data_IF_916163932100
#
_entry.id   IF_916163932100
#
_cell.length_a   1.000
_cell.length_b   1.000
_cell.length_c   1.000
_cell.angle_alpha   90.00
_cell.angle_beta   90.00
_cell.angle_gamma   90.00
#
_symmetry.space_group_name_H-M   'P 1'
#
loop_
_entity.id
_entity.type
_entity.pdbx_description
1 polymer ?
#
# COMPACT_ATOMS: atom_id res chain seq x y z
N UNK A 1 -22.35 19.13 16.94
CA UNK A 1 -20.90 18.33 16.31
C UNK A 1 -21.57 18.06 14.52
N UNK A 2 -21.85 18.60 13.73
CA UNK A 2 -22.80 17.75 12.63
C UNK A 2 -21.57 16.83 12.25
N UNK A 3 -21.24 15.81 11.92
CA UNK A 3 -20.62 14.86 11.40
C UNK A 3 -21.17 14.82 10.11
N UNK A 4 -19.77 15.27 9.16
CA UNK A 4 -19.53 15.54 7.82
C UNK A 4 -19.15 13.82 7.36
N UNK A 5 -19.63 13.37 6.02
CA UNK A 5 -18.86 12.31 5.89
C UNK A 5 -18.15 12.59 4.46
N UNK A 6 -16.91 12.29 3.70
CA UNK A 6 -16.21 11.98 2.62
C UNK A 6 -16.13 10.95 2.20
N UNK A 7 -16.79 10.25 1.39
CA UNK A 7 -16.59 8.73 0.93
C UNK A 7 -16.77 7.96 2.42
N UNK A 8 -16.21 6.81 2.52
CA UNK A 8 -16.11 6.09 3.58
C UNK A 8 -15.78 6.76 4.66
N UNK A 9 -15.35 7.81 4.76
CA UNK A 9 -15.02 8.39 6.34
C UNK A 9 -15.88 9.30 6.98
N UNK A 10 -15.86 8.99 8.28
CA UNK A 10 -16.24 9.83 8.74
C UNK A 10 -16.01 11.52 9.55
N UNK A 11 -16.16 12.49 9.44
CA UNK A 11 -15.13 13.37 9.58
C UNK A 11 -15.48 14.49 10.87
N UNK A 12 -14.71 14.43 11.93
CA UNK A 12 -14.69 15.23 12.97
C UNK A 12 -13.89 16.12 13.35
N UNK A 13 -13.17 16.54 12.54
CA UNK A 13 -12.60 17.37 12.96
C UNK A 13 -12.03 18.38 11.60
N UNK A 14 -11.84 19.59 11.08
CA UNK A 14 -11.36 20.51 9.97
C UNK A 14 -10.29 21.55 10.20
N UNK A 15 -9.43 21.72 10.09
CA UNK A 15 -8.34 22.24 9.84
C UNK A 15 -7.45 22.72 8.30
N UNK A 16 -7.20 24.28 8.51
CA UNK A 16 -6.51 24.39 6.79
C UNK A 16 -5.12 25.38 6.78
N UNK A 17 -4.44 25.09 6.30
CA UNK A 17 -3.16 25.33 6.52
C UNK A 17 -2.70 25.61 4.77
N UNK A 18 -2.18 26.57 4.72
CA UNK A 18 -1.81 27.39 3.56
C UNK A 18 -1.92 26.37 2.05
N UNK A 19 -3.67 26.77 1.93
CA UNK A 19 -4.60 26.01 0.78
C UNK A 19 -4.46 24.68 0.38
N UNK A 20 -4.48 23.84 2.32
CA UNK A 20 -4.55 22.37 1.83
C UNK A 20 -5.39 22.56 3.08
N UNK A 21 -6.29 21.77 3.07
CA UNK A 21 -7.60 21.32 4.15
C UNK A 21 -7.15 19.90 4.86
N UNK A 22 -6.81 20.13 6.31
CA UNK A 22 -7.03 18.88 6.68
C UNK A 22 -8.18 18.60 7.55
N UNK A 23 -8.50 17.13 7.26
CA UNK A 23 -9.96 16.72 8.04
C UNK A 23 -9.36 14.98 8.83
N UNK A 24 -9.51 15.46 9.91
CA UNK A 24 -9.59 14.50 10.56
C UNK A 24 -11.12 13.82 10.60
N UNK A 25 -10.73 12.28 10.59
CA UNK A 25 -12.20 11.17 10.34
C UNK A 25 -12.06 10.20 10.97
N UNK A 26 -12.65 9.30 10.83
CA UNK A 26 -12.84 7.70 11.17
C UNK A 26 -12.82 6.78 10.16
N UNK A 27 -11.85 6.23 9.98
CA UNK A 27 -12.11 5.19 8.49
C UNK A 27 -13.43 4.10 8.75
N UNK A 28 -14.26 3.40 7.88
CA UNK A 28 -14.86 2.20 7.85
C UNK A 28 -14.58 1.07 8.41
N UNK A 29 -13.30 0.74 9.18
CA UNK A 29 -12.62 -0.13 10.16
C UNK A 29 -12.58 0.29 11.34
N UNK A 30 -12.77 1.44 11.49
CA UNK A 30 -12.75 2.43 12.93
C UNK A 30 -11.41 3.07 13.44
N UNK A 31 -10.46 3.07 12.31
CA UNK A 31 -9.51 3.73 12.19
C UNK A 31 -9.15 4.83 12.18
N UNK A 32 -8.55 5.74 13.09
CA UNK A 32 -8.30 7.16 13.01
C UNK A 32 -7.29 7.25 11.65
N UNK A 33 -7.92 8.39 11.10
CA UNK A 33 -7.23 8.60 9.78
C UNK A 33 -7.67 10.14 9.63
N UNK A 34 -5.91 11.03 8.71
CA UNK A 34 -6.47 12.18 8.24
C UNK A 34 -6.95 12.17 6.61
N UNK A 35 -7.71 12.88 6.34
CA UNK A 35 -7.70 13.41 4.99
C UNK A 35 -7.22 14.73 4.90
N UNK A 36 -6.26 14.98 3.02
CA UNK A 36 -5.69 15.72 2.95
C UNK A 36 -6.10 16.53 1.75
N UNK A 37 -6.89 17.48 1.25
CA UNK A 37 -7.13 18.27 -0.17
C UNK A 37 -7.00 19.52 -0.26
N UNK A 38 -7.23 19.81 -1.33
CA UNK A 38 -7.59 21.74 -1.71
C UNK A 38 -8.74 21.86 -1.29
N UNK A 39 -8.21 23.11 -0.06
CA UNK A 39 -9.32 23.44 0.77
C UNK A 39 -10.27 24.79 -0.12
N UNK A 40 -9.84 25.14 -1.46
CA UNK A 40 -10.72 25.88 -2.18
C UNK A 40 -10.42 25.44 -3.83
N UNK A 41 -11.56 25.62 -4.55
CA UNK A 41 -11.31 25.27 -6.05
C UNK A 41 -10.34 27.21 -6.51
N UNK A 42 -10.14 26.43 -7.93
CA UNK A 42 -9.23 27.60 -8.68
C UNK A 42 -7.93 27.27 -8.77
N UNK A 43 -7.28 28.25 -9.44
CA UNK A 43 -5.54 27.98 -9.50
C UNK A 43 -5.07 27.53 -8.43
N UNK A 44 -5.05 28.45 -7.33
CA UNK A 44 -4.42 27.54 -6.36
C UNK A 44 -4.72 26.07 -5.78
N UNK A 45 -5.60 26.02 -5.67
CA UNK A 45 -6.21 24.32 -5.10
C UNK A 45 -5.79 23.22 -6.34
N UNK A 46 -5.91 23.90 -7.95
CA UNK A 46 -5.44 22.79 -8.71
C UNK A 46 -4.30 22.73 -8.60
N UNK A 47 -3.47 23.62 -8.45
CA UNK A 47 -1.77 23.21 -7.38
C UNK A 47 -1.49 22.45 -6.43
N UNK A 48 -2.66 22.39 -5.40
CA UNK A 48 -2.78 21.65 -4.29
C UNK A 48 -2.73 19.76 -4.81
N UNK A 49 -4.11 20.37 -5.67
CA UNK A 49 -4.17 18.59 -5.84
C UNK A 49 -3.02 18.30 -6.95
N UNK A 50 -2.71 18.74 -8.04
CA UNK A 50 -1.35 18.31 -8.38
C UNK A 50 -0.43 18.08 -7.77
N UNK A 51 0.05 18.95 -6.61
CA UNK A 51 0.92 18.57 -5.83
C UNK A 51 0.44 17.25 -4.46
N UNK A 52 -0.61 16.85 -4.45
CA UNK A 52 -1.19 15.61 -3.62
C UNK A 52 -1.02 14.52 -4.47
N UNK A 53 -1.48 14.90 -5.85
CA UNK A 53 -1.80 13.40 -6.65
C UNK A 53 0.04 12.77 -7.21
N UNK A 54 0.55 13.91 -7.33
CA UNK A 54 2.29 13.44 -7.58
C UNK A 54 3.18 12.61 -6.40
N UNK A 55 3.03 13.09 -4.98
CA UNK A 55 3.06 13.15 -4.09
C UNK A 55 2.84 11.60 -3.51
N UNK A 56 1.08 11.44 -3.70
CA UNK A 56 0.91 10.05 -3.68
C UNK A 56 1.36 9.01 -3.86
N UNK A 57 1.47 8.51 -4.71
CA UNK A 57 2.70 7.41 -4.86
C UNK A 57 4.31 6.87 -3.91
N UNK A 58 4.58 8.10 -3.53
CA UNK A 58 5.94 8.40 -2.91
C UNK A 58 6.28 7.26 -1.96
N UNK A 59 6.80 6.48 -1.69
CA UNK A 59 7.55 6.14 -0.59
C UNK A 59 8.49 6.24 0.23
N UNK A 60 8.79 6.41 1.77
CA UNK A 60 10.12 6.94 2.56
C UNK A 60 9.57 6.64 3.65
N UNK A 61 10.28 6.24 4.57
CA UNK A 61 10.29 5.82 5.81
C UNK A 61 9.77 7.44 6.70
N UNK A 62 10.48 8.73 6.50
CA UNK A 62 9.91 9.77 6.59
C UNK A 62 8.56 10.66 5.62
N UNK A 63 8.22 9.85 5.37
CA UNK A 63 6.88 10.24 4.50
C UNK A 63 5.85 9.93 4.82
N UNK A 64 4.80 10.37 5.53
CA UNK A 64 3.70 10.12 5.79
C UNK A 64 2.66 9.51 4.60
N UNK A 65 2.57 7.85 4.84
CA UNK A 65 2.29 6.96 3.29
C UNK A 65 0.70 7.61 2.77
N UNK A 66 0.43 7.92 1.65
CA UNK A 66 -1.17 7.51 1.02
C UNK A 66 -1.76 6.23 1.55
N UNK A 67 -2.45 5.99 2.47
CA UNK A 67 -3.09 4.89 2.52
C UNK A 67 -3.98 4.52 1.88
N UNK A 68 -4.70 5.72 1.35
CA UNK A 68 -6.09 5.57 0.18
C UNK A 68 -6.04 6.81 -0.19
N UNK A 69 -6.72 7.13 -1.47
CA UNK A 69 -7.08 8.10 -2.53
C UNK A 69 -8.37 8.50 -2.75
N UNK A 70 -9.17 9.24 -3.05
CA UNK A 70 -10.28 9.15 -3.68
C UNK A 70 -10.74 10.58 -4.50
N UNK A 71 -11.50 10.68 -4.94
CA UNK A 71 -11.91 12.09 -5.52
C UNK A 71 -13.67 12.50 -5.19
N UNK A 72 -13.69 13.32 -4.85
CA UNK A 72 -14.99 14.12 -4.31
C UNK A 72 -15.72 14.44 -5.79
N UNK A 73 -16.78 13.96 -5.51
CA UNK A 73 -18.00 14.17 -6.70
C UNK A 73 -17.71 15.96 -7.43
N UNK A 74 -17.14 16.53 -7.09
CA UNK A 74 -16.31 18.29 -7.67
C UNK A 74 -15.00 17.96 -7.78
N UNK A 75 -14.52 16.59 -7.85
CA UNK A 75 -13.37 16.05 -9.04
C UNK A 75 -12.64 16.67 -7.95
N UNK A 76 -12.39 16.82 -6.54
CA UNK A 76 -11.48 17.29 -5.68
C UNK A 76 -10.58 15.88 -5.25
N UNK A 77 -9.67 15.79 -5.61
CA UNK A 77 -8.28 14.95 -4.94
C UNK A 77 -8.83 14.56 -3.19
N UNK A 78 -8.38 13.30 -2.82
CA UNK A 78 -8.13 13.56 -1.45
C UNK A 78 -7.71 12.41 -1.20
N UNK A 79 -6.26 12.65 -0.50
CA UNK A 79 -5.50 11.73 -0.08
C UNK A 79 -5.73 11.49 1.74
N UNK A 80 -5.80 10.38 1.94
CA UNK A 80 -6.00 9.87 3.34
C UNK A 80 -4.15 9.51 3.84
N UNK A 81 -3.95 10.36 4.76
CA UNK A 81 -2.61 9.35 5.49
C UNK A 81 -3.46 8.65 7.23
N UNK A 82 -2.26 7.95 7.77
CA UNK A 82 -2.77 7.47 9.13
C UNK A 82 -2.71 8.47 9.90
N UNK A 83 -3.99 8.72 10.75
CA UNK A 83 -3.86 9.86 12.16
C UNK A 83 -3.15 8.79 13.17
N UNK A 84 -2.39 9.55 13.41
CA UNK A 84 -1.41 8.65 14.77
C UNK A 84 -1.22 9.60 15.98
N UNK A 85 -0.58 9.01 16.80
CA UNK A 85 -0.28 10.63 18.19
C UNK A 85 0.64 11.38 17.18
N UNK A 86 0.61 12.11 16.53
CA UNK A 86 1.10 12.95 15.55
C UNK A 86 1.09 14.64 16.04
N UNK A 87 2.70 14.99 16.45
CA UNK A 87 2.15 16.32 16.81
C UNK A 87 2.94 17.21 15.87
N UNK A 88 2.01 18.51 15.41
CA UNK A 88 2.76 19.56 14.07
C UNK A 88 3.96 20.28 15.01
N UNK A 89 4.60 19.87 14.21
CA UNK A 89 5.87 20.81 14.37
C UNK A 89 5.93 22.26 14.63
N UNK A 90 5.37 23.32 14.26
CA UNK A 90 4.85 24.57 14.93
C UNK A 90 3.88 24.43 15.92
N UNK A 91 3.27 23.81 16.53
CA UNK A 91 2.84 23.32 18.24
C UNK A 91 3.63 22.87 18.89
N UNK A 92 5.02 21.73 18.27
CA UNK A 92 5.57 21.32 19.53
C UNK A 92 6.69 22.40 19.57
N UNK A 93 7.37 23.01 18.39
CA UNK A 93 8.28 24.41 19.04
C UNK A 93 7.59 25.62 19.75
N UNK A 94 6.39 25.90 19.25
CA UNK A 94 5.83 26.91 20.42
C UNK A 94 5.69 26.24 22.16
N UNK A 95 5.25 25.26 22.35
CA UNK A 95 5.49 24.66 23.36
C UNK A 95 6.76 24.38 24.21
N UNK A 96 7.90 24.24 23.53
CA UNK A 96 8.81 23.76 23.69
C UNK A 96 10.30 24.80 23.77
N UNK A 97 10.29 25.82 22.88
CA UNK A 97 11.64 26.69 23.04
C UNK A 97 12.38 26.45 21.90
N UNK A 98 13.46 27.29 21.69
CA UNK A 98 14.51 26.94 20.73
C UNK A 98 14.79 25.60 20.57
N UNK A 99 15.50 25.01 19.49
CA UNK A 99 16.46 23.74 18.81
C UNK A 99 17.57 24.23 19.42
N UNK A 100 18.47 23.03 19.84
CA UNK A 100 19.63 23.00 20.29
C UNK A 100 19.65 22.69 18.93
N UNK A 101 21.10 22.54 18.24
CA UNK A 101 21.86 22.25 17.44
C UNK A 101 21.65 20.85 16.46
N UNK A 102 21.83 19.80 17.72
CA UNK A 102 21.73 18.71 17.43
C UNK A 102 20.25 17.73 16.94
N UNK A 103 19.58 18.71 17.54
CA UNK A 103 17.86 18.62 17.45
C UNK A 103 17.89 18.72 16.01
N UNK A 104 18.61 20.27 15.67
CA UNK A 104 18.15 20.31 14.19
C UNK A 104 18.44 19.16 13.23
N UNK A 105 20.26 18.93 13.66
CA UNK A 105 20.28 17.47 12.83
C UNK A 105 19.51 16.34 12.79
N UNK A 106 19.00 15.93 13.97
CA UNK A 106 17.78 14.91 14.02
C UNK A 106 16.20 15.08 13.36
N UNK A 107 16.25 16.51 13.16
CA UNK A 107 14.55 17.17 12.97
C UNK A 107 14.82 17.14 10.73
N UNK A 108 15.99 17.90 10.60
CA UNK A 108 16.53 18.43 9.34
C UNK A 108 16.77 16.85 8.28
N UNK A 109 18.00 15.86 8.93
CA UNK A 109 18.40 14.55 7.86
C UNK A 109 17.74 13.72 7.97
N UNK A 110 16.26 13.35 8.15
CA UNK A 110 15.68 12.71 7.82
C UNK A 110 14.80 13.23 6.27
N UNK A 111 14.45 14.18 7.03
CA UNK A 111 13.34 14.84 5.78
C UNK A 111 14.17 15.53 4.27
N UNK A 112 15.82 15.59 5.16
CA UNK A 112 16.35 15.89 3.32
C UNK A 112 16.31 14.29 2.54
N UNK A 113 16.63 13.35 3.14
CA UNK A 113 16.20 11.76 2.14
C UNK A 113 15.08 11.65 1.50
N UNK A 114 13.56 12.34 2.54
CA UNK A 114 12.71 12.49 1.72
C UNK A 114 12.40 13.24 0.13
N UNK A 115 13.38 14.13 0.53
CA UNK A 115 13.09 15.24 -0.29
C UNK A 115 14.29 14.42 -2.22
N UNK A 116 15.77 13.55 -1.38
CA UNK A 116 16.26 12.92 -2.62
C UNK A 116 15.44 12.08 -2.96
N UNK A 117 14.51 11.51 -2.23
CA UNK A 117 13.79 10.23 -2.75
C UNK A 117 12.91 10.54 -3.61
N UNK A 118 12.29 11.92 -3.49
CA UNK A 118 11.48 12.28 -4.03
C UNK A 118 11.93 12.30 -5.85
N UNK A 119 13.32 13.23 -5.19
CA UNK A 119 13.42 14.18 -6.64
C UNK A 119 14.30 12.19 -7.94
N UNK A 120 14.48 11.60 -6.73
CA UNK A 120 14.97 9.90 -7.81
C UNK A 120 14.02 9.08 -8.54
N UNK A 121 12.29 10.06 -8.23
CA UNK A 121 11.30 9.35 -9.39
C UNK A 121 11.17 11.10 -10.35
N UNK A 122 11.94 11.80 -10.35
CA UNK A 122 11.62 12.62 -11.06
C UNK A 122 10.83 13.87 -11.15
N UNK A 123 11.01 14.05 -9.62
CA UNK A 123 9.86 14.99 -9.45
C UNK A 123 10.49 16.42 -9.14
N UNK A 124 10.23 17.44 -9.35
CA UNK A 124 10.61 18.75 -9.44
C UNK A 124 10.14 19.04 -7.76
N UNK A 125 10.80 18.99 -6.61
CA UNK A 125 10.61 19.00 -5.05
C UNK A 125 10.53 20.82 -4.85
N UNK A 126 9.69 21.50 -4.12
CA UNK A 126 9.15 22.60 -3.50
C UNK A 126 9.73 22.69 -2.22
N UNK A 127 10.16 23.85 -1.90
CA UNK A 127 10.14 23.90 -0.33
C UNK A 127 9.82 23.49 0.35
N UNK A 128 9.52 22.52 1.39
CA UNK A 128 8.81 22.30 2.37
C UNK A 128 8.22 23.65 3.62
N UNK A 129 7.26 23.71 4.30
CA UNK A 129 6.98 24.52 5.23
C UNK A 129 7.09 23.89 6.71
N UNK A 130 7.34 24.51 7.61
CA UNK A 130 7.03 23.79 8.90
C UNK A 130 5.39 23.22 9.10
N UNK A 131 4.55 23.70 9.22
CA UNK A 131 2.82 23.11 8.79
C UNK A 131 2.98 21.88 8.22
N UNK A 132 4.34 21.40 7.75
CA UNK A 132 3.73 20.07 6.44
C UNK A 132 4.63 19.00 7.24
N UNK A 133 5.41 19.64 8.36
CA UNK A 133 5.97 18.68 9.37
C UNK A 133 5.82 17.95 10.49
N UNK A 134 5.40 17.22 10.92
CA UNK A 134 4.99 16.20 11.98
C UNK A 134 5.88 15.22 13.09
N UNK A 135 6.12 15.60 14.11
CA UNK A 135 6.81 14.51 14.68
C UNK A 135 5.56 12.99 15.32
N UNK A 136 6.44 11.98 15.10
CA UNK A 136 5.73 10.66 15.60
C UNK A 136 5.64 10.68 17.54
N UNK A 137 5.13 9.64 17.96
CA UNK A 137 4.92 9.51 19.65
C UNK A 137 6.99 8.89 19.92
N UNK A 138 7.74 8.52 18.93
CA UNK A 138 9.27 8.82 18.81
C UNK A 138 9.99 9.86 18.65
N UNK A 139 9.41 10.94 18.23
CA UNK A 139 9.69 12.28 18.01
C UNK A 139 10.73 12.41 16.85
N UNK A 140 10.24 10.86 15.58
CA UNK A 140 11.06 10.55 14.27
C UNK A 140 10.35 12.18 13.37
N UNK A 141 10.93 13.02 12.98
CA UNK A 141 9.90 13.91 11.70
C UNK A 141 9.83 13.44 10.59
N UNK A 142 8.24 13.14 10.48
CA UNK A 142 7.36 12.56 8.95
C UNK A 142 6.77 13.84 8.16
N UNK A 143 7.11 14.26 7.06
CA UNK A 143 6.36 15.25 6.46
C UNK A 143 5.44 14.31 5.55
N UNK A 144 4.20 14.96 6.20
CA UNK A 144 2.61 15.26 5.84
C UNK A 144 2.04 15.98 4.86
N UNK A 145 3.10 16.34 4.03
CA UNK A 145 2.52 17.48 2.59
C UNK A 145 3.87 17.16 2.09
N UNK A 146 4.18 16.76 0.90
CA UNK A 146 5.02 16.79 -0.49
C UNK A 146 4.81 17.66 -1.40
N UNK A 147 5.54 19.11 -0.99
CA UNK A 147 5.08 19.93 -2.47
C UNK A 147 6.42 19.70 -3.39
N UNK A 148 5.33 20.15 -4.56
CA UNK A 148 5.92 19.31 -6.17
C UNK A 148 5.60 20.79 -6.86
N UNK A 149 6.61 21.45 -7.54
CA UNK A 149 6.11 22.11 -8.67
C UNK A 149 6.24 21.69 -9.88
N UNK A 150 6.24 20.09 -10.12
CA UNK A 150 6.25 19.57 -11.09
C UNK A 150 6.88 18.47 -11.23
N UNK A 151 7.01 17.37 -12.78
CA UNK A 151 7.93 16.28 -12.96
C UNK A 151 8.63 16.75 -13.77
N UNK A 152 9.53 15.77 -14.19
CA UNK A 152 10.44 16.00 -15.13
C UNK A 152 11.44 14.58 -15.96
N UNK A 153 11.90 14.14 -16.42
CA UNK A 153 12.82 13.39 -16.73
C UNK A 153 14.00 13.45 -16.52
N UNK A 154 14.63 14.99 -16.53
CA UNK A 154 16.01 15.39 -16.52
C UNK A 154 16.33 15.24 -15.00
N UNK A 155 17.33 14.13 -14.98
CA UNK A 155 17.26 13.39 -13.14
C UNK A 155 18.28 14.92 -12.65
N UNK A 156 19.15 15.50 -13.49
CA UNK A 156 20.14 16.98 -12.74
C UNK A 156 19.33 17.73 -12.48
N UNK A 157 18.34 18.33 -13.00
CA UNK A 157 17.02 19.19 -12.81
C UNK A 157 16.33 18.99 -11.44
N UNK A 158 16.05 17.38 -11.70
CA UNK A 158 14.91 17.08 -10.37
C UNK A 158 15.93 17.20 -9.29
N UNK A 159 17.00 16.46 -9.17
CA UNK A 159 18.06 17.14 -7.80
C UNK A 159 19.08 18.32 -7.68
N UNK A 160 18.44 19.22 -8.55
CA UNK A 160 18.89 20.50 -8.30
C UNK A 160 17.34 20.95 -7.66
N UNK A 161 16.20 20.72 -7.29
CA UNK A 161 14.99 21.23 -7.20
C UNK A 161 14.95 20.81 -5.90
N UNK A 162 16.01 19.46 -5.44
CA UNK A 162 16.39 19.15 -3.93
C UNK A 162 16.68 19.36 -3.39
N UNK A 163 18.13 20.01 -3.71
CA UNK A 163 19.19 20.58 -3.13
C UNK A 163 18.21 22.10 -2.56
N UNK A 164 17.61 22.58 -3.71
CA UNK A 164 17.10 24.09 -3.36
C UNK A 164 16.04 23.55 -2.41
N UNK A 165 15.04 23.02 -2.38
CA UNK A 165 14.53 22.76 -1.29
C UNK A 165 14.64 22.01 0.04
N UNK A 166 15.98 21.85 -0.14
CA UNK A 166 16.70 21.31 1.22
C UNK A 166 17.45 22.75 1.63
N UNK A 167 18.17 23.16 1.37
CA UNK A 167 18.42 24.71 1.46
C UNK A 167 17.36 25.35 2.66
N UNK A 168 16.51 25.77 1.22
CA UNK A 168 15.25 26.25 2.25
C UNK A 168 14.15 25.34 3.49
N UNK A 169 14.27 23.80 3.59
CA UNK A 169 13.78 23.64 4.83
C UNK A 169 15.21 23.91 6.14
N UNK A 170 15.88 23.81 5.88
CA UNK A 170 17.58 23.98 6.54
C UNK A 170 17.60 25.37 7.30
N UNK A 171 17.22 26.27 6.61
CA UNK A 171 17.36 27.83 6.58
C UNK A 171 15.99 27.96 6.98
N UNK A 172 14.87 27.38 6.92
CA UNK A 172 13.67 27.50 8.27
C UNK A 172 13.67 27.31 9.47
N UNK A 173 13.84 25.76 9.52
CA UNK A 173 14.65 25.31 10.74
C UNK A 173 15.74 26.20 11.21
N UNK A 174 16.67 26.06 10.90
CA UNK A 174 17.70 27.22 11.79
C UNK A 174 17.36 28.59 12.59
N UNK A 175 16.20 28.67 11.64
CA UNK A 175 15.62 30.17 12.15
C UNK A 175 15.47 29.61 13.67
N UNK A 176 14.70 28.81 14.09
CA UNK A 176 14.23 28.22 15.44
C UNK A 176 15.44 27.57 16.59
N UNK A 177 16.94 28.33 15.85
CA UNK A 177 17.62 27.58 17.11
C UNK A 177 18.15 28.97 17.98
N UNK A 178 18.69 28.48 18.59
CA UNK A 178 18.57 29.22 19.94
C UNK A 178 20.34 30.16 19.99
N UNK A 179 21.33 29.28 19.23
CA UNK A 179 22.46 30.32 18.81
C UNK A 179 23.09 29.30 17.91
N UNK A 180 23.92 29.89 17.10
CA UNK A 180 25.07 29.20 16.27
C UNK A 180 24.43 29.03 15.19
N UNK A 181 23.20 29.48 14.19
CA UNK A 181 22.81 29.50 12.96
C UNK A 181 23.73 29.94 12.07
N UNK A 182 24.73 31.06 12.14
CA UNK A 182 25.55 32.20 11.50
C UNK A 182 26.50 31.08 10.32
N UNK A 183 27.15 29.84 11.13
CA UNK A 183 28.23 29.07 10.31
C UNK A 183 27.56 28.12 9.59
N UNK A 184 26.34 27.94 9.77
CA UNK A 184 24.97 26.78 9.09
C UNK A 184 24.64 27.29 7.65
N UNK A 185 24.21 28.72 8.25
CA UNK A 185 23.48 29.67 6.54
C UNK A 185 24.87 30.11 5.93
N UNK A 186 26.13 30.32 6.48
CA UNK A 186 27.74 30.47 5.23
C UNK A 186 27.25 29.27 4.40
N UNK A 187 27.92 28.03 4.83
CA UNK A 187 27.82 26.44 4.73
C UNK A 187 26.79 26.41 3.76
N UNK A 188 25.31 26.64 4.21
CA UNK A 188 24.37 26.12 3.41
C UNK A 188 24.63 27.64 2.10
N UNK A 189 25.25 28.55 2.21
CA UNK A 189 24.82 29.58 0.55
C UNK A 189 26.07 28.76 -0.19
N UNK A 190 26.90 28.27 0.17
CA UNK A 190 28.14 27.87 -0.64
C UNK A 190 27.55 26.18 -0.96
N UNK A 191 26.63 25.58 -0.60
CA UNK A 191 26.16 24.31 -0.52
C UNK A 191 25.16 24.38 -2.53
N UNK A 192 25.98 23.39 -3.29
CA UNK A 192 26.15 23.69 -4.52
C UNK A 192 25.55 21.92 -5.11
N UNK A 193 24.58 21.26 -4.27
CA UNK A 193 23.89 20.32 -4.54
C UNK A 193 23.78 19.89 -2.95
N UNK A 194 22.82 18.61 -2.89
CA UNK A 194 22.22 17.87 -1.66
C UNK A 194 23.29 17.58 -0.91
N UNK A 195 24.14 16.55 -1.73
CA UNK A 195 25.39 15.99 -0.36
C UNK A 195 25.99 17.09 0.17
N UNK A 196 26.97 18.43 -0.60
CA UNK A 196 26.75 19.57 0.56
C UNK A 196 26.42 20.00 1.56
N UNK A 197 24.77 20.18 1.49
CA UNK A 197 23.94 20.48 2.35
C UNK A 197 23.52 19.28 3.41
N UNK A 198 23.66 18.18 3.53
CA UNK A 198 23.70 16.84 4.52
C UNK A 198 24.95 17.35 5.25
N UNK A 199 26.05 17.44 4.69
CA UNK A 199 27.19 17.37 5.31
C UNK A 199 27.23 18.68 6.22
N UNK A 200 26.90 20.34 5.54
CA UNK A 200 26.46 21.25 6.51
C UNK A 200 25.21 21.23 7.47
N UNK A 201 24.92 19.94 7.81
CA UNK A 201 23.54 19.70 8.31
C UNK A 201 24.58 19.18 9.46
N UNK A 202 25.20 18.30 9.19
CA UNK A 202 26.22 16.77 10.11
C UNK A 202 27.05 17.58 10.62
N UNK A 203 27.55 18.38 10.17
CA UNK A 203 29.04 19.55 10.77
C UNK A 203 28.31 20.04 11.91
N UNK A 204 27.11 20.46 11.71
CA UNK A 204 26.72 21.60 12.96
C UNK A 204 27.05 20.72 14.25
N UNK A 205 26.68 19.66 14.52
CA UNK A 205 26.38 18.98 15.68
C UNK A 205 26.04 17.47 16.13
N UNK A 206 26.51 16.70 16.82
CA UNK A 206 25.97 15.17 16.92
C UNK A 206 24.26 15.18 17.60
N UNK A 207 23.27 14.54 16.82
CA UNK A 207 22.48 14.40 16.75
C UNK A 207 21.71 13.81 18.08
N UNK A 208 20.52 15.21 18.65
CA UNK A 208 20.02 14.91 19.78
C UNK A 208 18.83 14.62 19.41
N UNK A 209 17.84 13.56 20.45
CA UNK A 209 16.29 13.26 20.17
C UNK A 209 15.67 14.06 20.14
N UNK A 210 14.63 14.12 19.80
CA UNK A 210 13.31 15.11 20.21
C UNK A 210 12.23 14.41 20.67
N UNK A 211 12.34 15.39 22.17
CA UNK A 211 11.57 14.87 22.76
C UNK A 211 9.76 14.84 22.20
N UNK A 212 8.87 14.07 21.97
CA UNK A 212 8.01 13.67 21.72
C UNK A 212 6.51 13.38 22.32
N UNK A 213 6.98 12.90 23.72
CA UNK A 213 6.14 13.19 24.73
C UNK A 213 6.42 14.57 25.54
N UNK A 214 5.30 14.29 25.44
CA UNK A 214 4.41 15.70 26.46
C UNK A 214 5.67 15.48 28.29
N UNK A 215 6.43 16.11 28.15
CA UNK A 215 6.52 16.13 29.43
C UNK A 215 5.25 17.22 30.31
N UNK A 216 4.43 16.48 30.63
CA UNK A 216 3.75 16.36 31.94
C UNK A 216 4.43 16.43 32.89
N UNK A 217 4.41 17.69 33.57
CA UNK A 217 5.15 18.44 34.38
C UNK A 217 4.76 17.66 35.73
N UNK A 218 5.46 16.55 35.83
CA UNK A 218 4.76 15.39 37.37
C UNK A 218 5.39 16.04 38.31
N UNK A 219 5.55 17.41 39.08
CA UNK A 219 5.79 17.83 40.46
C UNK A 219 5.86 16.38 41.24
N UNK A 220 6.35 15.51 41.96
CA UNK A 220 6.80 14.82 42.30
C UNK A 220 8.46 14.38 42.93
N UNK A 221 9.24 14.67 43.56
CA UNK A 221 10.51 14.28 44.32
C UNK A 221 10.37 12.92 45.13
N UNK A 222 10.64 12.21 44.53
CA UNK A 222 11.23 10.48 45.12
C UNK A 222 12.27 10.12 43.97
N UNK A 223 13.63 9.68 44.86
CA UNK A 223 14.09 8.45 44.35
C UNK A 223 14.72 8.08 43.18
N UNK A 224 15.96 8.21 43.25
CA UNK A 224 16.26 7.16 41.85
C UNK A 224 16.41 5.52 42.15
N UNK A 225 15.52 5.39 41.47
CA UNK A 225 15.83 3.61 40.98
C UNK A 225 16.41 3.71 39.48
N UNK A 226 17.68 3.22 39.59
CA UNK A 226 18.66 2.77 38.62
C UNK A 226 17.54 1.95 37.81
N UNK A 227 17.87 2.46 36.74
CA UNK A 227 16.87 1.72 35.18
C UNK A 227 17.72 0.46 35.12
N UNK A 228 17.25 -0.66 35.43
CA UNK A 228 18.21 -1.64 34.98
C UNK A 228 18.00 -2.00 33.35
N UNK A 229 18.72 -1.22 32.60
CA UNK A 229 18.87 -1.21 31.07
C UNK A 229 18.86 -3.15 30.30
N UNK A 230 19.28 -3.80 31.43
CA UNK A 230 19.05 -5.15 30.70
C UNK A 230 18.06 -5.41 30.62
N UNK A 231 17.38 -5.26 30.82
CA UNK A 231 15.99 -5.98 30.06
C UNK A 231 15.47 -5.56 29.12
N UNK A 232 15.98 -4.49 28.46
CA UNK A 232 15.77 -3.79 26.96
C UNK A 232 16.52 -4.60 25.87
N UNK A 233 17.11 -5.07 26.62
CA UNK A 233 17.83 -6.45 25.88
C UNK A 233 17.10 -7.09 24.66
N UNK A 234 16.30 -7.02 23.37
CA UNK A 234 16.38 -8.01 22.95
C UNK A 234 16.76 -9.28 22.61
N UNK A 235 16.01 -10.80 22.16
CA UNK A 235 16.92 -12.07 22.58
C UNK A 235 18.39 -11.65 21.96
N UNK A 236 19.31 -12.71 22.60
CA UNK A 236 20.66 -12.72 22.60
C UNK A 236 20.58 -13.21 21.23
N UNK A 237 21.54 -12.25 20.39
CA UNK A 237 21.78 -12.57 18.72
C UNK A 237 22.70 -13.93 18.84
N UNK A 238 22.37 -14.57 18.36
CA UNK A 238 23.69 -16.35 17.58
C UNK A 238 24.60 -15.16 17.31
N UNK A 239 26.10 -15.77 17.97
CA UNK A 239 26.96 -15.15 17.60
C UNK A 239 27.82 -15.47 16.19
N UNK A 240 27.03 -15.84 15.55
CA UNK A 240 27.43 -16.38 13.88
C UNK A 240 26.81 -14.93 13.60
N UNK A 241 25.92 -14.29 14.09
CA UNK A 241 25.48 -13.13 13.07
C UNK A 241 26.28 -12.07 13.16
N UNK A 242 27.53 -12.09 14.04
CA UNK A 242 28.77 -10.86 13.64
C UNK A 242 29.91 -11.40 13.17
N UNK A 243 29.45 -12.88 12.22
CA UNK A 243 30.92 -12.93 11.07
C UNK A 243 30.04 -12.51 10.13
N UNK A 244 29.20 -12.32 9.21
CA UNK A 244 28.54 -11.89 8.33
C UNK A 244 28.99 -10.19 7.52
N UNK A 245 29.70 -10.60 6.53
CA UNK A 245 29.88 -9.02 5.98
C UNK A 245 28.61 -8.00 5.10
N UNK A 246 28.51 -7.09 5.11
CA UNK A 246 27.94 -5.73 5.07
C UNK A 246 26.31 -6.12 5.27
N UNK A 247 25.57 -5.82 6.37
CA UNK A 247 24.18 -6.58 6.78
C UNK A 247 23.19 -5.44 6.63
N UNK A 248 22.81 -4.91 5.52
CA UNK A 248 22.07 -3.66 4.99
C UNK A 248 20.87 -4.82 4.37
N UNK A 249 21.33 -5.92 3.94
CA UNK A 249 20.54 -6.69 3.20
C UNK A 249 19.81 -8.05 3.98
N UNK A 250 20.73 -8.26 5.06
CA UNK A 250 19.96 -9.09 5.57
C UNK A 250 19.18 -8.05 7.27
N UNK A 251 19.75 -6.60 7.60
CA UNK A 251 19.05 -6.40 8.18
C UNK A 251 17.15 -5.94 7.02
N UNK A 252 17.49 -5.69 6.43
CA UNK A 252 16.29 -5.41 5.38
C UNK A 252 15.33 -6.84 5.09
N UNK A 253 16.28 -7.68 5.40
CA UNK A 253 15.46 -8.87 4.95
C UNK A 253 14.64 -9.66 6.41
N UNK A 254 15.61 -9.38 7.82
CA UNK A 254 15.23 -9.50 8.95
C UNK A 254 14.19 -8.23 9.44
N UNK A 255 13.89 -7.31 8.92
CA UNK A 255 13.37 -6.59 9.59
C UNK A 255 11.39 -6.63 8.79
N UNK A 256 12.09 -7.21 7.38
CA UNK A 256 11.01 -7.70 6.73
C UNK A 256 9.84 -9.05 6.61
N UNK A 257 11.14 -9.82 7.99
CA UNK A 257 10.19 -10.86 8.23
C UNK A 257 10.01 -10.52 9.56
N UNK A 258 10.39 -9.31 10.21
CA UNK A 258 9.67 -9.56 11.42
C UNK A 258 8.20 -8.55 11.10
N UNK A 259 8.24 -7.03 10.36
CA UNK A 259 7.23 -6.96 10.13
C UNK A 259 5.98 -8.16 9.10
N UNK A 260 6.57 -8.89 8.72
CA UNK A 260 5.31 -10.35 8.65
C UNK A 260 4.95 -11.27 9.97
N UNK A 261 5.62 -11.06 11.29
CA UNK A 261 5.43 -11.76 12.00
C UNK A 261 4.52 -11.13 13.12
N UNK A 262 3.82 -9.71 12.92
CA UNK A 262 3.18 -9.04 13.62
C UNK A 262 1.51 -9.79 12.91
N UNK A 263 1.16 -10.46 12.34
CA UNK A 263 -0.06 -11.43 11.82
C UNK A 263 0.32 -12.42 12.84
N UNK A 264 -0.70 -13.13 13.50
CA UNK A 264 -0.49 -14.38 13.96
C UNK A 264 -0.17 -15.50 13.76
N UNK A 265 1.06 -16.19 13.25
CA UNK A 265 1.19 -16.96 12.91
C UNK A 265 0.46 -18.46 13.41
N UNK A 266 0.88 -18.43 14.75
CA UNK A 266 -0.35 -19.21 15.39
C UNK A 266 -1.72 -19.51 15.15
N UNK A 267 -2.56 -18.69 14.86
CA UNK A 267 -4.04 -18.47 13.98
C UNK A 267 -3.73 -19.37 12.50
N UNK A 268 -2.60 -18.63 11.63
CA UNK A 268 -2.55 -19.69 10.37
C UNK A 268 -1.98 -21.33 10.90
N UNK A 269 -1.18 -21.17 11.62
CA UNK A 269 -0.48 -22.95 11.71
C UNK A 269 -1.70 -23.33 12.83
N UNK A 270 -2.85 -22.92 13.18
CA UNK A 270 -3.83 -23.78 14.20
C UNK A 270 -4.45 -24.71 12.67
N UNK A 271 -4.26 -24.08 11.57
CA UNK A 271 -5.44 -24.51 10.49
C UNK A 271 -5.25 -25.43 9.68
N UNK A 272 -4.16 -25.82 9.87
CA UNK A 272 -2.88 -26.85 8.89
C UNK A 272 -3.37 -28.29 9.55
N UNK A 273 -4.14 -29.11 8.49
CA UNK A 273 -4.25 -30.34 9.03
C UNK A 273 -3.10 -31.15 9.49
N UNK A 274 -3.16 -32.03 9.97
CA UNK A 274 -1.94 -32.74 10.53
C UNK A 274 -1.24 -33.73 9.34
N UNK A 275 -2.05 -33.92 8.09
CA UNK A 275 -1.39 -34.38 7.41
C UNK A 275 0.04 -33.49 6.23
N UNK A 276 -0.22 -32.53 6.50
CA UNK A 276 0.72 -31.43 5.70
C UNK A 276 1.46 -31.10 6.46
N UNK A 277 1.83 -31.34 7.65
CA UNK A 277 3.13 -31.24 8.53
C UNK A 277 4.01 -32.24 8.46
N UNK A 278 3.82 -33.54 7.88
CA UNK A 278 4.73 -34.52 7.85
C UNK A 278 4.97 -34.37 5.90
N UNK A 279 4.52 -34.05 5.49
CA UNK A 279 5.39 -33.10 3.84
C UNK A 279 6.04 -32.05 4.14
N UNK A 280 5.87 -30.91 5.63
CA UNK A 280 6.35 -30.20 5.22
C UNK A 280 7.81 -30.76 6.29
N UNK A 281 7.71 -31.36 7.34
CA UNK A 281 8.56 -31.56 7.89
C UNK A 281 10.06 -32.89 7.22
N UNK A 282 9.28 -33.60 6.18
CA UNK A 282 10.20 -33.88 4.99
C UNK A 282 10.98 -32.85 4.38
N UNK A 283 10.64 -31.58 3.85
CA UNK A 283 11.22 -30.80 3.12
C UNK A 283 11.51 -29.74 3.70
N UNK A 284 11.57 -29.59 4.91
CA UNK A 284 11.97 -29.05 6.19
C UNK A 284 13.73 -30.01 6.45
N UNK A 285 13.58 -31.24 6.54
CA UNK A 285 14.64 -31.89 7.16
C UNK A 285 15.60 -32.37 5.88
N UNK A 286 14.96 -32.45 4.36
CA UNK A 286 15.69 -32.34 3.39
C UNK A 286 16.57 -31.16 3.03
N UNK A 287 16.54 -29.73 3.57
CA UNK A 287 17.24 -28.81 3.40
C UNK A 287 17.84 -28.66 4.49
N UNK A 288 17.67 -28.85 5.75
CA UNK A 288 18.63 -29.26 6.65
C UNK A 288 19.61 -30.57 6.68
N UNK A 289 19.42 -31.29 6.24
CA UNK A 289 20.14 -32.41 5.20
C UNK A 289 21.41 -31.59 4.63
N UNK A 290 21.01 -31.15 3.77
CA UNK A 290 21.28 -30.44 1.63
C UNK A 290 22.76 -29.30 3.04
N UNK A 291 21.82 -28.64 3.77
CA UNK A 291 23.07 -27.95 4.43
C UNK A 291 23.88 -27.91 4.99
N UNK A 292 23.73 -29.57 5.71
CA UNK A 292 25.01 -30.19 6.94
C UNK A 292 25.85 -30.76 5.75
N UNK A 293 25.36 -31.36 4.42
CA UNK A 293 26.04 -31.71 3.61
C UNK A 293 26.96 -30.62 2.87
N UNK A 294 27.05 -29.31 2.73
CA UNK A 294 27.31 -28.43 2.63
C UNK A 294 28.45 -27.37 3.10
N UNK A 295 28.48 -28.12 4.56
CA UNK A 295 29.51 -27.44 5.24
C UNK A 295 31.12 -27.95 4.54
N UNK A 296 31.76 -26.58 4.76
CA UNK A 296 33.19 -27.21 4.06
C UNK A 296 34.37 -27.79 5.16
N UNK A 297 33.95 -28.86 5.23
CA UNK A 297 34.53 -29.96 6.12
C UNK A 297 35.66 -30.75 5.05
N UNK A 298 37.22 -30.51 5.09
CA UNK A 298 38.15 -31.57 4.56
C UNK A 298 38.11 -32.07 3.44
N UNK A 299 39.25 -31.40 2.90
CA UNK A 299 40.05 -32.06 1.57
C UNK A 299 40.36 -33.39 2.00
N UNK A 300 40.05 -34.58 1.51
CA UNK A 300 40.31 -35.98 1.66
C UNK A 300 40.58 -36.46 -0.20
N UNK A 301 42.14 -36.60 -0.33
CA UNK A 301 42.00 -37.22 -1.61
C UNK A 301 41.62 -38.81 -1.76
N UNK A 302 41.40 -38.97 -3.01
CA UNK A 302 41.43 -40.38 -3.80
C UNK A 302 39.87 -40.67 -3.96
N UNK A 303 39.54 -40.97 -5.37
CA UNK A 303 40.58 -42.03 -5.96
C UNK A 303 39.93 -41.94 -7.36
N UNK A 304 40.26 -42.57 -8.75
CA UNK A 304 39.59 -42.86 -10.09
C UNK A 304 38.49 -44.05 -10.16
N UNK A 305 38.13 -43.44 -10.90
CA UNK A 305 37.52 -44.68 -12.50
C UNK A 305 36.15 -45.55 -11.80
N UNK A 306 35.06 -45.47 -12.61
CA UNK A 306 34.84 -45.93 -13.96
C UNK A 306 33.71 -45.13 -14.82
N UNK A 307 33.96 -45.56 -15.82
CA UNK A 307 33.04 -45.34 -17.17
C UNK A 307 31.89 -46.29 -16.76
N UNK A 308 30.64 -46.42 -17.80
CA UNK A 308 30.08 -47.43 -18.44
C UNK A 308 28.96 -46.50 -19.44
N UNK A 309 29.05 -46.93 -20.63
CA UNK A 309 28.19 -46.82 -21.56
C UNK A 309 26.26 -47.35 -21.33
N UNK A 310 25.44 -47.33 -22.41
CA UNK A 310 24.68 -48.26 -23.15
C UNK A 310 23.14 -47.60 -22.40
N UNK A 311 22.77 -47.07 -23.40
CA UNK A 311 22.24 -47.42 -24.47
C UNK A 311 20.70 -47.97 -24.60
N UNK A 312 19.69 -47.71 -26.08
CA UNK A 312 18.57 -48.49 -26.41
C UNK A 312 17.18 -47.55 -26.01
N UNK A 313 17.04 -47.32 -27.28
CA UNK A 313 15.91 -47.62 -28.05
C UNK A 313 14.49 -48.22 -27.68
N UNK A 314 13.36 -48.23 -27.89
CA UNK A 314 12.65 -48.75 -28.86
C UNK A 314 11.31 -48.04 -28.59
N UNK A 315 9.98 -47.55 -29.53
CA UNK A 315 8.99 -47.74 -29.19
C UNK A 315 8.38 -49.22 -29.57
N UNK A 316 6.75 -48.92 -29.60
CA UNK A 316 6.40 -48.29 -30.57
C UNK A 316 4.56 -48.25 -30.11
N UNK A 317 3.63 -47.59 -30.99
CA UNK A 317 2.29 -47.61 -31.44
C UNK A 317 2.09 -48.27 -31.37
N UNK A 318 0.56 -48.79 -31.28
CA UNK A 318 -0.02 -49.30 -32.54
C UNK A 318 -1.35 -48.27 -32.46
N UNK A 319 -2.59 -48.15 -33.89
CA UNK A 319 -3.25 -47.72 -34.33
C UNK A 319 -4.83 -48.75 -34.22
N UNK A 320 -5.82 -48.49 -35.19
CA UNK A 320 -6.54 -47.69 -34.18
C UNK A 320 -7.88 -48.99 -34.85
N UNK A 321 -9.11 -48.90 -34.61
CA UNK A 321 -10.68 -49.26 -35.54
C UNK A 321 -11.36 -48.70 -34.55
N UNK A 322 -13.06 -48.90 -35.61
CA UNK A 322 -14.01 -48.44 -35.00
C UNK A 322 -15.30 -48.75 -35.04
N UNK A 323 -16.69 -47.73 -34.50
CA UNK A 323 -17.97 -48.76 -34.80
C UNK A 323 -18.65 -46.93 -34.56
N UNK A 324 -19.48 -46.45 -35.53
CA UNK A 324 -20.93 -46.64 -36.24
C UNK A 324 -21.87 -46.60 -35.37
N UNK A 325 -22.99 -45.23 -35.42
CA UNK A 325 -24.25 -46.18 -35.60
C UNK A 325 -25.31 -44.40 -35.37
N UNK A 326 -25.87 -44.77 -36.94
CA UNK A 326 -27.02 -43.79 -37.01
C UNK A 326 -27.91 -44.03 -36.54
N UNK A 327 -28.75 -43.00 -36.38
CA UNK A 327 -30.49 -42.70 -36.42
C UNK A 327 -31.13 -41.33 -36.65
N UNK A 328 -31.80 -42.03 -37.56
CA UNK A 328 -32.43 -40.64 -38.39
C UNK A 328 -34.26 -40.91 -37.74
N UNK A 329 -34.36 -39.45 -38.21
CA UNK A 329 -36.28 -39.47 -37.63
C UNK A 329 -36.72 -38.58 -36.41
N UNK A 330 -37.61 -37.77 -36.79
CA UNK A 330 -38.21 -37.38 -38.11
C UNK A 330 -39.33 -36.25 -37.71
N UNK A 331 -39.78 -35.42 -38.03
CA UNK A 331 -40.74 -34.45 -38.03
C UNK A 331 -41.36 -33.72 -36.72
N UNK A 332 -42.35 -32.53 -36.61
CA UNK A 332 -42.56 -31.68 -37.33
C UNK A 332 -43.64 -30.90 -36.85
N UNK A 333 -43.24 -29.61 -37.16
CA UNK A 333 -44.67 -28.93 -37.32
C UNK A 333 -45.27 -28.17 -36.06
N UNK A 334 -45.08 -27.19 -35.56
CA UNK A 334 -46.18 -25.67 -35.45
C UNK A 334 -46.19 -24.47 -35.30
N UNK A 335 -46.65 -23.71 -36.62
CA UNK A 335 -46.30 -22.31 -36.92
C UNK A 335 -47.03 -21.53 -35.46
N UNK A 336 -47.22 -20.30 -35.57
CA UNK A 336 -47.87 -19.59 -35.25
C UNK A 336 -47.67 -18.25 -34.64
N UNK A 337 -48.13 -16.92 -34.64
CA UNK A 337 -47.59 -15.87 -34.72
C UNK A 337 -47.06 -14.90 -34.23
N UNK A 338 -46.38 -13.54 -34.81
CA UNK A 338 -45.96 -12.65 -34.01
C UNK A 338 -47.07 -11.78 -33.22
N UNK A 339 -46.38 -11.98 -31.88
CA UNK A 339 -47.67 -10.80 -31.04
C UNK A 339 -46.77 -9.72 -30.48
N UNK A 340 -47.05 -8.03 -30.92
CA UNK A 340 -46.42 -7.50 -30.42
C UNK A 340 -46.12 -7.14 -29.45
N UNK A 341 -45.06 -6.53 -28.69
CA UNK A 341 -44.63 -6.01 -27.35
C UNK A 341 -45.70 -5.80 -26.43
N UNK A 342 -45.41 -5.53 -25.19
CA UNK A 342 -45.70 -5.01 -24.21
C UNK A 342 -44.75 -3.78 -23.50
N UNK A 343 -45.27 -2.24 -23.88
CA UNK A 343 -44.15 -1.37 -23.50
C UNK A 343 -44.41 -1.21 -21.98
N UNK A 344 -43.49 -2.01 -21.49
CA UNK A 344 -42.96 -1.81 -20.52
C UNK A 344 -41.86 -0.48 -20.59
N UNK A 345 -42.38 0.50 -19.45
CA UNK A 345 -41.99 1.21 -18.99
C UNK A 345 -40.51 1.29 -18.82
N UNK A 346 -39.18 1.89 -19.87
CA UNK A 346 -38.38 2.47 -18.91
C UNK A 346 -37.92 3.64 -18.32
N UNK A 347 -39.14 3.17 -17.15
CA UNK A 347 -38.41 4.25 -15.94
C UNK A 347 -37.46 4.02 -15.37
N UNK A 348 -35.83 4.44 -15.99
CA UNK A 348 -34.72 4.25 -14.98
C UNK A 348 -34.53 5.35 -13.90
N UNK A 349 -35.15 4.40 -12.92
CA UNK A 349 -35.21 5.48 -11.75
C UNK A 349 -33.99 4.50 -11.49
N UNK A 350 -33.22 5.73 -10.99
CA UNK A 350 -31.68 5.76 -11.09
C UNK A 350 -31.51 4.87 -9.26
N UNK A 351 -30.76 3.72 -9.14
CA UNK A 351 -31.17 3.19 -7.82
C UNK A 351 -30.63 4.47 -6.84
N UNK A 352 -31.60 4.26 -5.51
CA UNK A 352 -31.60 5.34 -3.96
C UNK A 352 -30.40 4.34 -3.54
N UNK A 353 -29.26 5.54 -2.99
CA UNK A 353 -28.05 4.70 -2.30
C UNK A 353 -28.07 3.45 -1.51
N UNK A 354 -29.27 3.38 -0.96
CA UNK A 354 -29.94 2.31 0.09
C UNK A 354 -30.06 1.18 -0.61
N UNK A 355 -29.98 1.18 -2.00
CA UNK A 355 -30.65 -0.05 -2.76
C UNK A 355 -29.67 -1.01 -2.81
N UNK A 356 -28.50 -0.81 -3.16
CA UNK A 356 -27.09 -1.62 -3.39
C UNK A 356 -26.92 -2.36 -2.12
N UNK A 357 -26.97 -1.62 -1.18
CA UNK A 357 -26.74 -2.50 0.47
C UNK A 357 -27.49 -3.90 0.34
N UNK A 358 -28.85 -3.65 -0.11
CA UNK A 358 -29.92 -4.49 0.49
C UNK A 358 -29.45 -5.47 -0.77
N UNK A 359 -28.94 -5.49 -1.88
CA UNK A 359 -29.04 -6.16 -2.79
C UNK A 359 -27.77 -7.22 -2.54
N UNK A 360 -26.55 -6.08 -2.17
CA UNK A 360 -25.54 -6.97 -1.58
C UNK A 360 -25.39 -8.49 -0.38
N UNK A 361 -26.62 -7.56 0.11
CA UNK A 361 -26.59 -8.27 1.55
C UNK A 361 -27.87 -9.85 1.95
N UNK A 362 -28.56 -9.77 0.57
CA UNK A 362 -29.72 -10.60 0.42
C UNK A 362 -29.06 -11.73 -0.23
N UNK A 363 -29.62 -12.97 -0.51
CA UNK A 363 -29.50 -14.07 -0.91
C UNK A 363 -28.82 -14.90 -2.16
N UNK A 364 -29.43 -13.47 -3.36
CA UNK A 364 -29.26 -13.72 -4.77
C UNK A 364 -27.96 -13.03 -5.32
N UNK A 365 -27.28 -14.29 -5.33
CA UNK A 365 -26.07 -13.91 -5.90
C UNK A 365 -25.69 -13.69 -6.94
N UNK A 366 -26.41 -13.46 -7.88
CA UNK A 366 -26.33 -13.11 -9.40
C UNK A 366 -26.62 -11.48 -9.40
N UNK A 367 -27.71 -11.02 -9.03
CA UNK A 367 -28.44 -9.58 -8.52
C UNK A 367 -27.30 -8.94 -7.88
N UNK A 368 -26.11 -9.98 -6.93
CA UNK A 368 -25.09 -9.21 -5.99
C UNK A 368 -23.74 -8.94 -6.90
N UNK A 369 -23.93 -10.21 -7.74
CA UNK A 369 -22.48 -10.26 -8.31
C UNK A 369 -22.44 -8.57 -9.49
N UNK A 370 -23.36 -8.62 -10.23
CA UNK A 370 -23.33 -7.20 -10.77
C UNK A 370 -23.33 -6.28 -10.61
N UNK A 371 -23.80 -5.88 -9.34
CA UNK A 371 -23.65 -4.93 -8.42
C UNK A 371 -22.04 -5.00 -7.84
N UNK A 372 -21.38 -5.78 -7.78
CA UNK A 372 -20.05 -5.46 -7.06
C UNK A 372 -19.07 -5.71 -8.43
N UNK A 373 -19.53 -5.97 -9.92
CA UNK A 373 -18.79 -5.70 -10.98
C UNK A 373 -18.81 -4.22 -11.44
N UNK A 374 -20.24 -3.76 -11.17
CA UNK A 374 -20.18 -2.05 -11.64
C UNK A 374 -19.40 -1.27 -10.70
N UNK A 375 -19.21 -1.86 -9.23
CA UNK A 375 -19.22 -1.16 -8.23
C UNK A 375 -17.45 -0.93 -8.18
N UNK A 376 -16.91 -2.58 -8.53
CA UNK A 376 -15.17 -2.37 -9.26
C UNK A 376 -15.16 -1.89 -10.48
N UNK A 377 -15.73 -1.72 -11.47
CA UNK A 377 -14.98 -0.57 -12.18
C UNK A 377 -15.25 0.93 -11.98
N UNK A 378 -16.15 0.88 -11.00
CA UNK A 378 -15.80 2.56 -10.57
C UNK A 378 -14.51 2.55 -9.93
N UNK A 379 -14.39 2.13 -9.05
CA UNK A 379 -13.37 1.90 -7.76
C UNK A 379 -12.22 2.19 -8.71
N UNK A 380 -11.82 1.04 -9.43
CA UNK A 380 -10.65 1.05 -10.22
C UNK A 380 -10.73 2.17 -11.53
N UNK A 381 -11.48 2.98 -12.05
CA UNK A 381 -11.59 3.97 -12.63
C UNK A 381 -11.63 5.34 -11.95
N UNK A 382 -11.57 5.40 -10.69
CA UNK A 382 -11.55 6.89 -9.72
C UNK A 382 -10.42 6.33 -8.92
N UNK A 383 -9.58 5.46 -8.98
CA UNK A 383 -7.91 4.82 -8.43
C UNK A 383 -8.37 4.64 -6.65
N UNK A 384 -9.35 4.42 -6.30
CA UNK A 384 -9.89 4.44 -5.11
C UNK A 384 -9.33 3.39 -3.88
N UNK A 385 -8.02 2.80 -3.51
CA UNK A 385 -8.57 1.44 -2.74
C UNK A 385 -9.22 1.11 -1.77
N UNK A 386 -9.70 1.69 -0.93
CA UNK A 386 -10.60 1.59 -0.18
C UNK A 386 -11.95 1.31 -0.37
N UNK A 387 -12.66 1.51 -1.73
CA UNK A 387 -13.60 1.18 -2.62
C UNK A 387 -13.42 -0.27 -2.43
N UNK A 388 -12.38 -1.22 -3.06
CA UNK A 388 -12.09 -2.53 -3.83
C UNK A 388 -12.14 -3.33 -2.14
N UNK A 389 -12.03 -2.84 -0.64
CA UNK A 389 -12.34 -3.64 0.34
C UNK A 389 -14.18 -3.88 0.60
N UNK A 390 -14.97 -3.62 0.11
CA UNK A 390 -16.25 -3.42 0.15
C UNK A 390 -17.11 -4.59 -1.04
N UNK A 391 -16.03 -4.86 -2.41
CA UNK A 391 -15.82 -5.30 -3.56
C UNK A 391 -15.53 -6.89 -3.36
N UNK A 392 -14.10 -6.59 -3.17
CA UNK A 392 -13.03 -8.04 -3.23
C UNK A 392 -13.05 -8.84 -1.62
N UNK A 393 -13.03 -10.32 -1.82
CA UNK A 393 -12.59 -10.95 -0.59
C UNK A 393 -11.32 -10.64 -0.43
N UNK A 394 -10.85 -10.21 0.87
CA UNK A 394 -9.35 -9.86 1.30
C UNK A 394 -8.44 -11.48 1.43
N UNK A 395 -7.42 -11.03 0.48
CA UNK A 395 -6.74 -12.01 -0.09
C UNK A 395 -6.78 -13.03 -1.37
N UNK A 396 -8.29 -12.63 -1.56
CA UNK A 396 -8.07 -13.37 -2.98
C UNK A 396 -7.40 -12.85 -4.24
N UNK A 397 -7.87 -14.10 -5.24
CA UNK A 397 -6.97 -13.42 -6.73
C UNK A 397 -7.59 -12.58 -6.96
N UNK A 398 -8.80 -11.94 -7.34
CA UNK A 398 -8.83 -10.75 -7.93
C UNK A 398 -8.68 -9.47 -6.76
N UNK A 399 -8.74 -9.50 -5.63
CA UNK A 399 -7.68 -8.76 -4.59
C UNK A 399 -6.19 -8.16 -5.23
N UNK A 400 -6.01 -9.30 -5.23
CA UNK A 400 -4.38 -8.57 -5.63
C UNK A 400 -4.27 -8.49 -7.03
N UNK A 401 -4.73 -8.83 -8.43
CA UNK A 401 -4.58 -8.45 -9.46
C UNK A 401 -5.66 -7.01 -9.27
N UNK A 402 -6.61 -6.81 -8.47
CA UNK A 402 -6.87 -5.23 -8.69
C UNK A 402 -6.03 -4.07 -7.87
N UNK A 403 -5.38 -4.37 -6.81
CA UNK A 403 -4.35 -4.05 -6.07
C UNK A 403 -3.17 -3.68 -7.04
N UNK A 404 -2.32 -4.70 -8.25
CA UNK A 404 -1.49 -4.18 -9.15
C UNK A 404 -2.23 -3.34 -10.25
N UNK A 405 -3.76 -3.28 -10.28
CA UNK A 405 -3.94 -2.05 -11.34
C UNK A 405 -4.09 -1.03 -10.89
N UNK A 406 -4.72 -0.79 -9.53
CA UNK A 406 -4.08 0.49 -8.72
C UNK A 406 -2.56 1.12 -8.80
N UNK A 407 -2.08 0.11 -8.74
CA UNK A 407 -0.07 0.70 -8.57
C UNK A 407 0.32 0.96 -9.86
N UNK A 408 0.47 0.41 -11.55
CA UNK A 408 0.13 0.93 -12.34
C UNK A 408 -1.14 1.03 -13.04
N UNK A 409 -1.78 2.30 -13.02
CA UNK A 409 -2.96 2.49 -14.09
C UNK A 409 -2.69 2.52 -15.17
N UNK A 410 -1.15 2.54 -15.86
CA UNK A 410 -1.09 2.67 -17.41
C UNK A 410 -1.58 1.17 -17.92
N UNK A 411 -0.88 0.38 -17.04
CA UNK A 411 -1.38 -1.27 -17.63
C UNK A 411 -3.22 -1.81 -17.50
N UNK A 412 -3.78 -0.33 -16.69
CA UNK A 412 -5.35 -0.83 -16.60
C UNK A 412 -6.15 -0.78 -18.62
N UNK A 413 -5.26 -0.50 -19.30
CA UNK A 413 -5.65 -0.28 -20.92
C UNK A 413 -6.50 -1.44 -21.60
N UNK A 414 -6.14 -2.54 -20.59
CA UNK A 414 -6.52 -3.85 -21.37
C UNK A 414 -6.78 -4.59 -20.53
N UNK A 415 -7.45 -4.60 -18.82
CA UNK A 415 -7.42 -5.54 -17.97
C UNK A 415 -8.78 -4.98 -17.06
N UNK A 416 -9.06 -3.92 -17.30
CA UNK A 416 -10.72 -3.87 -17.42
C UNK A 416 -12.03 -3.92 -18.22
N UNK A 417 -11.99 -5.24 -18.43
CA UNK A 417 -13.12 -5.67 -19.43
C UNK A 417 -14.38 -6.23 -18.84
N UNK A 418 -15.35 -4.87 -19.20
CA UNK A 418 -16.65 -5.28 -18.77
C UNK A 418 -17.51 -6.65 -18.86
N UNK A 419 -17.94 -7.36 -17.66
CA UNK A 419 -18.10 -8.12 -17.37
C UNK A 419 -19.40 -8.03 -16.59
N UNK A 420 -20.25 -8.78 -17.95
CA UNK A 420 -22.15 -9.27 -17.38
C UNK A 420 -21.97 -10.60 -16.73
N UNK A 421 -23.15 -10.46 -16.11
CA UNK A 421 -23.12 -11.69 -15.16
C UNK A 421 -24.83 -12.69 -15.88
N UNK A 422 -24.59 -13.90 -16.45
CA UNK A 422 -25.74 -14.15 -17.38
C UNK A 422 -26.44 -15.09 -16.01
N UNK A 423 -25.92 -15.85 -15.47
CA UNK A 423 -26.53 -16.74 -14.54
C UNK A 423 -25.60 -17.88 -13.51
N UNK A 424 -26.02 -18.31 -12.73
CA UNK A 424 -25.45 -18.82 -11.84
C UNK A 424 -25.24 -20.58 -12.63
N UNK A 425 -23.98 -20.75 -12.40
CA UNK A 425 -23.63 -22.82 -12.74
C UNK A 425 -23.27 -23.30 -11.70
N UNK A 426 -23.18 -22.88 -10.20
CA UNK A 426 -22.88 -23.80 -9.21
C UNK A 426 -22.80 -22.79 -7.89
N UNK A 427 -23.34 -23.54 -7.19
CA UNK A 427 -23.24 -23.27 -5.49
C UNK A 427 -22.79 -24.37 -4.82
N UNK A 428 -21.95 -23.87 -4.15
CA UNK A 428 -21.55 -24.77 -2.96
C UNK A 428 -21.08 -23.69 -1.85
N UNK A 429 -22.20 -24.13 -0.67
CA UNK A 429 -22.39 -23.28 0.27
C UNK A 429 -22.39 -21.44 0.34
N UNK A 430 -21.52 -20.95 0.68
CA UNK A 430 -21.43 -19.33 0.76
C UNK A 430 -20.86 -19.23 -0.12
N UNK A 431 -20.45 -19.95 -1.37
CA UNK A 431 -19.70 -19.78 -2.71
C UNK A 431 -20.80 -20.23 -3.69
N UNK A 432 -20.72 -19.12 -4.75
CA UNK A 432 -21.13 -19.25 -6.28
C UNK A 432 -20.11 -18.77 -7.62
N UNK A 433 -20.43 -20.02 -8.16
CA UNK A 433 -19.97 -19.51 -9.61
C UNK A 433 -20.75 -19.59 -10.35
N UNK A 434 -20.42 -18.19 -11.27
CA UNK A 434 -21.49 -17.50 -11.70
C UNK A 434 -20.67 -17.83 -13.80
N UNK A 435 -21.55 -18.00 -14.51
CA UNK A 435 -21.50 -18.02 -15.84
C UNK A 435 -21.14 -16.14 -16.64
N UNK A 436 -20.54 -15.90 -17.09
CA UNK A 436 -20.22 -14.42 -17.72
C UNK A 436 -19.73 -14.16 -18.57
N UNK A 437 -19.58 -13.20 -19.30
CA UNK A 437 -19.03 -12.74 -20.69
C UNK A 437 -18.42 -11.27 -20.46
N UNK A 438 -17.23 -11.57 -20.78
CA UNK A 438 -16.10 -10.37 -21.08
C UNK A 438 -16.71 -9.30 -22.27
N UNK A 439 -16.05 -8.48 -22.79
CA UNK A 439 -15.94 -7.81 -23.88
C UNK A 439 -15.96 -8.87 -24.84
N UNK A 440 -16.72 -8.43 -26.20
CA UNK A 440 -16.78 -8.75 -27.43
C UNK A 440 -17.22 -10.27 -27.18
N UNK A 441 -18.18 -10.38 -25.90
CA UNK A 441 -19.12 -11.67 -25.42
C UNK A 441 -18.21 -13.06 -25.58
N UNK A 442 -16.72 -12.75 -24.75
CA UNK A 442 -15.77 -13.59 -24.44
C UNK A 442 -16.31 -14.63 -23.50
N UNK A 443 -16.26 -15.78 -23.35
CA UNK A 443 -16.40 -16.70 -21.96
C UNK A 443 -15.66 -16.28 -20.73
N UNK A 444 -16.40 -15.95 -20.26
CA UNK A 444 -15.95 -15.49 -18.60
C UNK A 444 -16.77 -16.34 -17.41
N UNK A 445 -16.21 -16.37 -16.33
CA UNK A 445 -16.59 -16.53 -14.92
C UNK A 445 -16.31 -16.12 -13.97
N UNK A 446 -17.51 -16.05 -13.26
CA UNK A 446 -17.24 -14.93 -11.88
C UNK A 446 -17.61 -15.78 -10.61
N UNK A 447 -16.20 -15.97 -9.93
CA UNK A 447 -16.78 -16.42 -8.55
C UNK A 447 -17.29 -15.68 -7.12
N UNK A 448 -18.50 -15.39 -6.44
CA UNK A 448 -18.52 -14.97 -5.27
C UNK A 448 -18.59 -15.60 -3.91
N UNK A 449 -18.58 -15.10 -3.33
CA UNK A 449 -18.66 -15.35 -1.60
C UNK A 449 -19.39 -14.38 -0.82
N UNK A 450 -20.21 -15.42 0.01
CA UNK A 450 -21.08 -14.56 1.25
C UNK A 450 -20.11 -14.60 2.16
N UNK A 451 -20.17 -13.41 2.92
CA UNK A 451 -19.17 -13.21 4.38
C UNK A 451 -20.06 -12.60 5.16
N UNK A 452 -20.24 -12.27 6.41
CA UNK A 452 -20.63 -11.95 7.26
C UNK A 452 -21.27 -10.15 6.87
N UNK A 453 -20.26 -10.02 6.34
CA UNK A 453 -20.34 -8.19 5.33
C UNK A 453 -21.47 -8.52 3.96
N UNK A 454 -22.00 -9.68 3.79
CA UNK A 454 -22.51 -9.42 2.53
C UNK A 454 -21.61 -10.55 1.24
N UNK A 455 -21.99 -10.68 -0.31
CA UNK A 455 -21.32 -10.89 -1.11
C UNK A 455 -19.87 -10.03 -1.13
N UNK A 456 -19.32 -10.76 -2.09
CA UNK A 456 -17.79 -10.41 -1.94
C UNK A 456 -17.08 -11.15 -3.86
N UNK A 457 -16.37 -10.42 -4.34
CA UNK A 457 -15.74 -10.63 -5.42
C UNK A 457 -14.75 -11.69 -4.96
N UNK A 458 -14.58 -13.40 -5.57
CA UNK A 458 -13.62 -13.92 -5.01
C UNK A 458 -12.35 -14.05 -6.44
N UNK A 459 -12.67 -13.73 -7.60
CA UNK A 459 -12.24 -14.00 -9.23
C UNK A 459 -13.05 -13.83 -9.73
N UNK A 460 -12.70 -13.50 -10.93
CA UNK A 460 -13.06 -13.09 -12.16
C UNK A 460 -11.67 -13.12 -13.35
N UNK A 461 -12.58 -14.26 -14.46
CA UNK A 461 -11.71 -14.64 -15.20
C UNK A 461 -12.38 -14.33 -16.43
N UNK A 462 -12.03 -14.07 -17.53
CA UNK A 462 -11.92 -13.57 -18.91
C UNK A 462 -10.90 -14.88 -19.35
N UNK A 463 -11.87 -15.66 -20.29
CA UNK A 463 -10.57 -16.39 -21.32
C UNK A 463 -10.84 -15.54 -22.98
N UNK A 464 -9.12 -14.73 -22.81
CA UNK A 464 -8.54 -14.31 -23.92
C UNK A 464 -8.06 -15.56 -25.01
#
# INVERSE_FOLDING_TARGET
>A
MSSSRTGPYDVHARDEHDGLEVLRATGPDGLPVVLLRPAQAGPHGARVQAELARAAPVRHAHLLPAVDVLHEPDGRLVVVVPDGDLVPLPSWLAGRGPLAPGELVTLAVPLLAVLERAAATGLLVGRPDLGDVVLDDRGAPLLRRLRTAGATTDVATARASAAAASRGLVELVAGHLEEGSSPLLTALTAADDLDAVVEAVHDLAAPLPLPSAAVAETDDATRGDEVDWSALAGPPRPAWAAALPEAAVVDAALDWLAARRETSVRARVAAVRPRFWLLGGVVAASVVIALLLSAPGGSVDGGTAVATDGGGAAGPSPTPAPAADAGDGGDAGATSPPGQPPTTSRGGERPTPGDDDVVTTGEDAVAAARVLLEARERCLADVTPSCLAAVDQPGSPVAARDAQLLDDPGAAGGALVPTAVDGEVQRLGETVLLDARGADDEPASVLVVRTEAGWRLREVVARR
#
